data_IF_700186698955
#
_entry.id   IF_700186698955
#
_cell.length_a   1.000
_cell.length_b   1.000
_cell.length_c   1.000
_cell.angle_alpha   90.00
_cell.angle_beta   90.00
_cell.angle_gamma   90.00
#
_symmetry.space_group_name_H-M   'P 1'
#
loop_
_entity.id
_entity.type
_entity.pdbx_description
1 polymer ?
#
# COMPACT_ATOMS: atom_id res chain seq x y z
N UNK A 1 46.55 -1.74 -14.95
CA UNK A 1 45.33 -0.81 -15.43
C UNK A 1 45.35 -1.10 -17.21
N UNK A 2 43.96 -1.43 -17.85
CA UNK A 2 43.87 -1.28 -19.06
C UNK A 2 43.03 -0.60 -19.61
N UNK A 3 42.85 -0.09 -21.02
CA UNK A 3 42.08 0.72 -21.37
C UNK A 3 41.65 2.18 -20.62
N UNK A 4 41.04 2.70 -21.05
CA UNK A 4 40.51 3.58 -20.33
C UNK A 4 40.45 3.89 -18.86
N UNK A 5 41.02 3.38 -17.54
CA UNK A 5 41.69 3.18 -16.68
C UNK A 5 43.08 3.62 -16.47
N UNK A 6 44.02 3.21 -17.98
CA UNK A 6 45.30 3.27 -18.18
C UNK A 6 45.58 5.17 -18.31
N UNK A 7 44.31 5.07 -19.56
CA UNK A 7 44.62 6.70 -19.75
C UNK A 7 44.30 7.48 -19.19
N UNK A 8 43.10 7.18 -17.89
CA UNK A 8 43.33 8.55 -16.75
C UNK A 8 44.03 8.23 -15.79
N UNK A 9 45.28 7.12 -15.66
CA UNK A 9 46.18 6.76 -14.67
C UNK A 9 47.10 8.24 -15.25
N UNK A 10 47.34 7.99 -17.22
CA UNK A 10 48.57 8.99 -17.37
C UNK A 10 48.22 10.58 -17.39
N UNK A 11 46.74 10.47 -17.86
CA UNK A 11 46.01 11.90 -17.63
C UNK A 11 45.84 12.63 -16.68
N UNK A 12 46.10 12.27 -15.54
CA UNK A 12 45.78 12.67 -13.90
C UNK A 12 44.33 12.50 -13.53
N UNK A 13 44.04 11.99 -14.25
CA UNK A 13 41.90 11.69 -14.18
C UNK A 13 41.04 12.67 -14.98
N UNK A 14 40.49 12.84 -16.05
CA UNK A 14 39.38 13.53 -16.43
C UNK A 14 39.90 13.82 -17.89
N UNK A 15 39.55 13.59 -19.13
CA UNK A 15 40.03 14.39 -20.02
C UNK A 15 38.96 15.99 -20.10
N UNK A 16 39.47 16.44 -19.97
CA UNK A 16 38.76 17.99 -20.63
C UNK A 16 38.86 18.30 -21.91
N UNK A 17 37.61 18.00 -22.50
CA UNK A 17 37.62 18.12 -24.12
C UNK A 17 37.39 19.53 -24.43
N UNK A 18 37.64 20.53 -25.46
CA UNK A 18 37.55 21.56 -25.60
C UNK A 18 36.03 21.91 -25.30
N UNK A 19 35.50 21.32 -26.32
CA UNK A 19 33.77 21.46 -26.37
C UNK A 19 33.11 21.80 -25.43
N UNK A 20 34.22 21.08 -23.44
CA UNK A 20 32.96 21.25 -22.41
C UNK A 20 33.27 22.85 -22.20
N UNK A 21 34.39 23.85 -22.37
CA UNK A 21 34.95 25.02 -21.80
C UNK A 21 33.38 25.92 -21.63
N UNK A 22 33.40 26.99 -20.98
CA UNK A 22 32.03 27.69 -20.87
C UNK A 22 32.79 29.08 -21.19
N UNK A 23 33.97 29.31 -21.23
CA UNK A 23 34.72 30.51 -22.03
C UNK A 23 35.32 30.26 -23.04
N UNK A 24 35.45 31.37 -23.93
CA UNK A 24 36.28 31.41 -25.20
C UNK A 24 37.67 30.60 -24.90
N UNK A 25 37.51 30.25 -26.23
CA UNK A 25 39.34 29.28 -26.22
C UNK A 25 40.46 29.80 -26.55
N UNK A 26 39.64 31.10 -27.34
CA UNK A 26 41.19 32.19 -27.56
C UNK A 26 41.42 33.10 -26.40
N UNK A 27 41.20 32.37 -24.82
CA UNK A 27 41.21 33.38 -23.98
C UNK A 27 42.02 32.29 -23.15
N UNK A 28 42.05 31.07 -23.74
CA UNK A 28 43.01 30.21 -22.81
C UNK A 28 44.11 30.19 -23.17
N UNK A 29 45.48 30.21 -22.15
CA UNK A 29 46.57 30.42 -22.17
C UNK A 29 47.74 29.40 -21.63
N UNK A 30 46.82 27.96 -22.47
CA UNK A 30 47.71 26.56 -22.42
C UNK A 30 47.69 25.59 -23.39
N UNK A 31 48.28 24.52 -23.29
CA UNK A 31 48.18 23.65 -24.04
C UNK A 31 47.14 22.96 -24.49
N UNK A 32 46.51 22.75 -25.82
CA UNK A 32 45.47 21.75 -26.19
C UNK A 32 45.83 20.63 -27.12
N UNK A 33 46.33 19.05 -26.76
CA UNK A 33 46.22 18.04 -27.48
C UNK A 33 45.20 18.17 -28.19
N UNK A 34 45.43 17.51 -29.90
CA UNK A 34 44.48 17.18 -30.71
C UNK A 34 44.83 15.34 -30.80
N UNK A 35 43.64 14.91 -31.26
CA UNK A 35 43.68 13.45 -31.50
C UNK A 35 44.52 13.77 -32.77
N UNK A 36 44.77 12.37 -33.54
CA UNK A 36 45.11 11.92 -34.60
C UNK A 36 44.10 12.13 -35.86
N UNK A 37 43.05 12.44 -35.84
CA UNK A 37 42.08 12.17 -36.74
C UNK A 37 41.09 14.00 -36.66
N UNK A 38 41.65 14.44 -35.47
CA UNK A 38 41.23 15.93 -35.63
C UNK A 38 39.83 16.01 -35.15
N UNK A 39 38.80 14.94 -34.04
CA UNK A 39 38.08 14.49 -34.40
C UNK A 39 37.32 15.35 -32.59
N UNK A 40 38.68 15.07 -31.49
CA UNK A 40 38.74 15.37 -30.33
C UNK A 40 39.86 16.31 -29.99
N UNK A 41 39.73 17.32 -29.20
CA UNK A 41 41.05 18.46 -28.64
C UNK A 41 40.54 18.46 -27.73
N UNK A 42 41.76 17.97 -26.33
CA UNK A 42 41.82 18.03 -24.74
C UNK A 42 42.97 19.34 -24.03
N UNK A 43 42.50 19.90 -23.22
CA UNK A 43 43.31 20.19 -22.39
C UNK A 43 44.91 19.96 -21.44
N UNK A 44 46.02 20.09 -21.85
CA UNK A 44 46.93 19.51 -21.64
C UNK A 44 46.96 19.97 -19.85
N UNK A 45 46.91 20.73 -19.36
CA UNK A 45 46.43 21.14 -18.28
C UNK A 45 45.63 21.32 -17.42
N UNK A 46 44.95 20.72 -16.90
CA UNK A 46 43.84 20.61 -16.11
C UNK A 46 43.36 21.79 -14.98
N UNK A 47 44.52 21.89 -14.40
CA UNK A 47 44.22 22.98 -13.32
C UNK A 47 44.47 24.47 -13.91
N UNK A 48 44.84 24.84 -15.08
CA UNK A 48 44.26 26.28 -15.71
C UNK A 48 43.01 26.24 -16.11
N UNK A 49 42.72 25.24 -16.78
CA UNK A 49 41.41 24.68 -17.90
C UNK A 49 40.47 25.31 -16.39
N UNK A 50 40.66 24.72 -15.48
CA UNK A 50 39.87 24.40 -13.92
C UNK A 50 39.75 25.88 -13.40
N UNK A 51 40.57 26.57 -13.05
CA UNK A 51 40.93 28.16 -12.83
C UNK A 51 40.10 28.65 -13.56
N UNK A 52 39.97 29.02 -15.08
CA UNK A 52 39.25 29.76 -15.93
C UNK A 52 37.37 29.16 -15.96
N UNK A 53 37.72 27.98 -15.62
CA UNK A 53 36.16 27.68 -15.48
C UNK A 53 35.24 27.80 -14.77
N UNK A 54 35.86 27.59 -13.65
CA UNK A 54 35.35 28.46 -12.28
C UNK A 54 35.20 29.54 -12.31
N UNK A 55 36.02 30.46 -12.99
CA UNK A 55 35.69 31.83 -13.21
C UNK A 55 34.82 32.21 -14.17
N UNK A 56 34.66 31.60 -15.07
CA UNK A 56 33.09 31.62 -16.13
C UNK A 56 31.92 31.16 -15.13
N UNK A 57 31.88 30.07 -14.37
CA UNK A 57 30.86 30.17 -13.59
C UNK A 57 30.17 30.81 -12.50
N UNK A 58 31.13 31.67 -12.01
CA UNK A 58 30.63 32.93 -10.78
C UNK A 58 29.87 34.26 -11.78
N UNK A 59 31.08 34.48 -12.87
CA UNK A 59 30.33 35.44 -14.08
C UNK A 59 28.81 35.06 -14.01
N UNK A 60 28.66 34.07 -14.78
CA UNK A 60 27.09 33.67 -14.84
C UNK A 60 25.87 33.22 -13.50
N UNK A 61 26.66 32.91 -12.75
CA UNK A 61 26.27 32.78 -11.66
C UNK A 61 25.54 34.19 -11.03
N UNK A 62 26.39 35.22 -10.99
CA UNK A 62 26.19 36.85 -10.52
C UNK A 62 25.07 36.87 -11.50
N UNK A 63 25.06 37.26 -12.94
CA UNK A 63 23.76 37.32 -14.21
C UNK A 63 22.72 36.62 -13.56
N UNK A 64 22.72 35.39 -13.39
CA UNK A 64 21.05 34.79 -12.75
C UNK A 64 20.75 35.55 -11.10
N UNK A 65 21.62 35.86 -10.40
CA UNK A 65 21.23 36.30 -9.58
C UNK A 65 20.60 37.62 -9.62
N UNK A 66 21.37 38.72 -10.39
CA UNK A 66 20.82 40.09 -10.93
C UNK A 66 19.30 40.09 -11.85
N UNK A 67 19.62 38.82 -12.23
CA UNK A 67 17.86 38.41 -12.87
C UNK A 67 16.71 38.55 -12.20
N UNK A 68 17.21 38.14 -10.68
CA UNK A 68 15.98 37.83 -9.83
C UNK A 68 15.45 36.11 -9.39
N UNK A 69 16.65 35.59 -9.24
CA UNK A 69 16.37 34.50 -8.87
C UNK A 69 17.19 34.50 -7.35
N UNK A 70 16.09 33.70 -6.54
CA UNK A 70 16.04 33.65 -4.82
C UNK A 70 17.39 33.06 -4.59
N UNK A 71 18.05 31.89 -5.27
CA UNK A 71 19.21 31.60 -4.67
C UNK A 71 19.55 30.84 -5.88
N UNK A 72 21.58 31.01 -5.93
CA UNK A 72 21.79 29.61 -7.10
C UNK A 72 23.03 29.49 -6.25
N UNK A 73 23.34 27.62 -6.24
CA UNK A 73 23.68 27.07 -5.96
C UNK A 73 24.97 26.64 -6.63
N UNK A 74 26.05 26.46 -6.83
CA UNK A 74 26.86 25.66 -7.70
C UNK A 74 27.17 23.75 -6.66
N UNK A 75 27.00 22.92 -7.48
CA UNK A 75 27.03 21.88 -6.83
C UNK A 75 28.32 21.49 -6.78
N UNK A 76 29.55 20.57 -5.84
CA UNK A 76 30.58 20.34 -6.10
C UNK A 76 30.92 19.81 -7.20
N UNK A 77 31.91 19.70 -7.69
CA UNK A 77 32.89 19.10 -8.96
C UNK A 77 32.32 17.62 -8.89
N UNK A 78 31.40 17.27 -10.07
CA UNK A 78 31.43 15.78 -10.33
C UNK A 78 30.12 15.36 -9.58
N UNK A 79 29.32 16.27 -9.23
CA UNK A 79 27.59 16.33 -8.18
C UNK A 79 27.23 16.41 -9.06
N UNK A 80 25.82 15.71 -9.45
CA UNK A 80 25.10 15.92 -10.66
C UNK A 80 23.56 16.28 -10.23
N UNK A 81 22.99 17.40 -10.58
CA UNK A 81 21.96 17.51 -10.18
C UNK A 81 20.44 16.50 -9.93
N UNK A 82 19.91 16.16 -8.79
CA UNK A 82 18.76 15.40 -8.89
C UNK A 82 17.29 15.76 -8.98
N UNK A 83 16.53 15.70 -9.92
CA UNK A 83 15.68 16.84 -10.04
C UNK A 83 14.41 16.14 -9.18
N UNK A 84 14.28 15.08 -9.15
CA UNK A 84 13.31 13.96 -7.58
C UNK A 84 13.27 14.65 -6.33
N UNK A 85 14.75 14.96 -5.82
CA UNK A 85 14.68 15.59 -4.71
C UNK A 85 14.72 16.78 -4.76
N UNK A 86 13.96 17.33 -5.46
CA UNK A 86 13.66 19.14 -5.23
C UNK A 86 12.02 18.92 -6.00
N UNK A 87 11.38 20.09 -5.11
CA UNK A 87 9.76 20.53 -5.95
C UNK A 87 10.02 21.36 -7.12
N UNK A 88 9.28 21.43 -8.12
CA UNK A 88 9.46 22.65 -9.05
C UNK A 88 8.85 23.57 -8.99
N UNK A 89 9.29 25.10 -8.92
CA UNK A 89 8.87 26.01 -8.14
C UNK A 89 9.35 27.34 -8.99
N UNK A 90 8.38 28.16 -9.77
CA UNK A 90 8.37 28.70 -10.32
C UNK A 90 9.52 30.18 -10.11
N UNK A 91 9.97 30.98 -10.63
CA UNK A 91 10.72 32.03 -9.65
C UNK A 91 10.06 32.81 -9.20
N UNK A 92 8.90 33.54 -9.52
CA UNK A 92 8.24 33.88 -8.58
C UNK A 92 7.29 33.52 -7.32
N UNK A 93 7.68 31.99 -6.70
CA UNK A 93 7.56 31.47 -6.12
C UNK A 93 8.56 30.88 -5.01
N UNK A 94 9.95 31.60 -5.55
CA UNK A 94 10.83 31.50 -4.66
C UNK A 94 11.67 30.42 -5.20
N UNK A 95 11.61 29.84 -6.56
CA UNK A 95 13.15 28.64 -6.85
C UNK A 95 14.09 29.22 -7.06
N UNK A 96 14.99 28.27 -6.91
CA UNK A 96 16.59 28.38 -7.22
C UNK A 96 16.57 28.22 -8.48
N UNK A 97 18.26 27.74 -8.45
CA UNK A 97 19.18 27.29 -9.83
C UNK A 97 20.25 26.86 -9.30
N UNK A 98 20.39 25.31 -9.34
CA UNK A 98 21.49 24.36 -9.13
C UNK A 98 22.49 24.46 -10.17
N UNK A 99 23.38 24.84 -10.29
CA UNK A 99 24.43 24.48 -11.21
C UNK A 99 25.22 23.23 -11.02
N UNK A 100 25.48 22.44 -12.58
CA UNK A 100 26.20 21.06 -12.28
C UNK A 100 27.65 21.48 -13.05
N UNK A 101 28.70 20.86 -12.57
CA UNK A 101 30.12 21.33 -13.36
C UNK A 101 30.46 19.37 -12.54
N UNK A 102 30.90 19.36 -13.92
CA UNK A 102 31.17 17.76 -14.46
C UNK A 102 32.77 17.69 -14.60
N UNK A 103 33.44 16.45 -14.38
CA UNK A 103 34.78 16.27 -14.17
C UNK A 103 35.38 16.57 -15.50
N UNK A 104 34.28 16.98 -16.62
CA UNK A 104 35.13 16.63 -17.76
C UNK A 104 35.19 18.32 -18.49
N UNK A 105 34.61 19.11 -17.13
CA UNK A 105 34.40 20.83 -17.86
C UNK A 105 33.14 20.83 -18.00
N UNK A 106 32.55 20.33 -18.37
CA UNK A 106 30.70 20.69 -19.05
C UNK A 106 29.91 21.25 -18.27
N UNK A 107 28.92 22.26 -18.23
CA UNK A 107 28.47 23.08 -16.69
C UNK A 107 27.05 23.25 -17.38
N UNK A 108 26.20 23.20 -16.71
CA UNK A 108 24.53 23.27 -16.81
C UNK A 108 24.19 23.84 -15.78
N UNK A 109 22.79 24.73 -16.35
CA UNK A 109 22.28 25.57 -15.39
C UNK A 109 20.92 24.91 -15.28
N UNK A 110 20.47 24.41 -14.02
CA UNK A 110 19.05 24.17 -14.20
C UNK A 110 18.20 25.01 -12.64
N UNK A 111 17.30 25.32 -13.88
CA UNK A 111 16.24 26.41 -12.78
C UNK A 111 14.74 26.06 -12.67
N UNK A 112 14.53 26.66 -11.53
CA UNK A 112 13.10 26.67 -10.87
C UNK A 112 12.77 25.51 -9.88
N UNK A 113 13.88 25.32 -9.24
CA UNK A 113 13.48 24.15 -7.74
C UNK A 113 13.71 24.42 -7.11
N UNK A 114 13.35 23.94 -5.56
CA UNK A 114 13.65 23.80 -4.65
C UNK A 114 13.60 22.70 -3.87
N UNK A 115 14.82 22.39 -2.28
CA UNK A 115 15.03 21.63 -1.97
C UNK A 115 13.57 20.75 -1.36
N UNK A 116 13.46 19.43 -1.69
CA UNK A 116 12.24 18.78 -1.44
C UNK A 116 12.76 17.67 -0.14
N UNK A 117 11.70 18.32 1.59
CA UNK A 117 12.74 17.36 2.31
C UNK A 117 12.15 15.87 2.22
N UNK A 118 13.29 15.47 2.16
CA UNK A 118 13.38 13.55 1.37
C UNK A 118 12.32 12.86 1.54
N UNK A 119 12.46 12.07 0.33
CA UNK A 119 12.54 10.51 0.14
C UNK A 119 12.68 9.55 -1.12
N UNK A 120 13.83 9.15 -1.04
CA UNK A 120 14.20 7.93 -1.74
C UNK A 120 13.56 7.44 -3.34
N UNK A 121 14.99 7.71 -4.44
CA UNK A 121 15.06 6.41 -4.87
C UNK A 121 14.98 6.26 -6.40
N UNK A 122 16.01 5.88 -7.18
CA UNK A 122 16.09 5.34 -8.38
C UNK A 122 15.82 3.98 -9.21
N UNK A 123 15.04 3.70 -10.38
CA UNK A 123 16.53 3.84 -11.53
C UNK A 123 15.85 3.57 -12.54
N UNK A 124 16.57 3.47 -13.92
CA UNK A 124 16.53 3.39 -14.94
C UNK A 124 16.17 1.41 -15.33
N UNK A 125 15.13 1.50 -16.64
CA UNK A 125 15.57 0.00 -17.33
C UNK A 125 15.64 0.63 -18.88
N UNK A 126 16.86 0.00 -19.51
CA UNK A 126 16.96 -0.55 -20.82
C UNK A 126 16.43 -0.10 -21.84
N UNK A 127 16.42 0.52 -22.80
CA UNK A 127 15.85 0.81 -24.39
C UNK A 127 15.41 -0.70 -25.41
N UNK A 128 13.78 -0.67 -25.14
CA UNK A 128 13.29 -1.66 -25.79
C UNK A 128 13.52 -1.26 -27.70
N UNK A 129 13.46 -2.29 -28.32
CA UNK A 129 12.81 -2.44 -29.83
C UNK A 129 11.90 -1.74 -30.35
N UNK A 130 12.26 -0.44 -31.53
CA UNK A 130 11.28 0.13 -31.78
C UNK A 130 9.64 -0.77 -32.47
N UNK A 131 8.89 -0.06 -31.47
CA UNK A 131 7.32 -1.18 -31.79
C UNK A 131 7.18 -0.63 -33.47
N UNK A 132 5.67 -1.83 -34.32
CA UNK A 132 5.53 -1.11 -35.10
C UNK A 132 3.91 0.04 -34.99
N UNK A 133 3.84 0.41 -34.09
CA UNK A 133 2.78 1.36 -34.40
C UNK A 133 3.70 1.80 -33.21
N UNK A 134 3.11 3.77 -33.27
CA UNK A 134 3.59 4.47 -32.15
C UNK A 134 2.83 4.62 -31.13
N UNK A 135 3.04 4.37 -29.47
CA UNK A 135 2.48 4.78 -28.34
C UNK A 135 1.06 5.17 -28.54
N UNK A 136 1.36 6.62 -29.09
CA UNK A 136 0.34 7.09 -29.46
C UNK A 136 -1.08 6.08 -30.12
N UNK A 137 -0.59 5.66 -31.47
CA UNK A 137 -1.66 4.76 -32.36
C UNK A 137 -1.99 3.82 -31.66
N UNK A 138 -0.96 3.06 -31.19
CA UNK A 138 -1.14 1.77 -30.20
C UNK A 138 -2.19 2.06 -28.82
N UNK A 139 -2.13 2.79 -28.27
CA UNK A 139 -3.05 4.08 -27.36
C UNK A 139 -4.70 4.05 -27.95
N UNK A 140 -4.51 4.51 -29.37
CA UNK A 140 -5.46 4.78 -30.25
C UNK A 140 -6.43 3.28 -30.05
N UNK A 141 -5.70 2.43 -31.05
CA UNK A 141 -6.72 1.14 -31.23
C UNK A 141 -6.93 0.59 -29.99
N UNK A 142 -6.37 0.63 -28.97
CA UNK A 142 -6.43 -0.09 -28.23
C UNK A 142 -7.92 0.72 -27.32
N UNK A 143 -7.99 1.91 -27.06
CA UNK A 143 -8.75 2.65 -26.75
C UNK A 143 -10.10 2.37 -27.92
N UNK A 144 -10.00 2.39 -28.92
CA UNK A 144 -11.56 1.73 -29.70
C UNK A 144 -11.57 0.25 -29.49
N UNK A 145 -10.58 -0.32 -28.93
CA UNK A 145 -10.81 -1.74 -28.99
C UNK A 145 -11.87 -1.85 -27.57
N UNK A 146 -11.11 -1.32 -27.08
CA UNK A 146 -12.14 -0.67 -25.45
C UNK A 146 -13.50 -0.82 -25.45
N UNK A 147 -13.67 0.83 -26.35
CA UNK A 147 -14.99 1.37 -26.38
C UNK A 147 -15.86 0.31 -27.19
N UNK A 148 -15.62 -0.46 -28.04
CA UNK A 148 -16.26 -1.21 -28.89
C UNK A 148 -16.16 -2.93 -27.79
N UNK A 149 -15.89 -3.18 -27.09
CA UNK A 149 -15.79 -4.53 -26.33
C UNK A 149 -16.65 -4.13 -24.88
N UNK A 150 -16.30 -2.30 -24.81
CA UNK A 150 -17.77 -2.58 -23.53
C UNK A 150 -18.77 -2.36 -23.75
N UNK A 151 -18.93 -1.55 -25.44
CA UNK A 151 -20.38 -1.60 -26.10
C UNK A 151 -20.88 -2.63 -25.78
N UNK A 152 -20.33 -4.15 -26.34
CA UNK A 152 -20.76 -5.50 -26.87
C UNK A 152 -21.47 -6.04 -25.41
N UNK A 153 -20.00 -5.58 -24.47
CA UNK A 153 -20.45 -6.17 -23.24
C UNK A 153 -22.06 -5.35 -22.54
N UNK A 154 -22.52 -4.30 -22.24
CA UNK A 154 -24.04 -3.61 -22.39
C UNK A 154 -24.82 -4.86 -22.69
N UNK A 155 -24.62 -4.75 -23.67
CA UNK A 155 -25.77 -6.05 -24.42
C UNK A 155 -25.52 -7.85 -23.77
N UNK A 156 -24.65 -8.02 -22.84
CA UNK A 156 -24.61 -9.46 -22.18
C UNK A 156 -23.91 -9.65 -20.59
N UNK A 157 -25.08 -9.06 -19.81
CA UNK A 157 -25.19 -8.66 -18.86
C UNK A 157 -24.64 -10.18 -17.78
N UNK A 158 -25.19 -11.40 -18.15
CA UNK A 158 -24.68 -12.35 -17.68
C UNK A 158 -22.72 -12.48 -17.66
N UNK A 159 -22.29 -11.96 -18.67
CA UNK A 159 -20.81 -11.98 -19.23
C UNK A 159 -20.16 -11.13 -18.65
N UNK A 160 -21.04 -9.67 -18.09
CA UNK A 160 -20.31 -8.63 -17.27
C UNK A 160 -20.38 -8.86 -16.14
N UNK A 161 -21.62 -9.86 -15.19
CA UNK A 161 -21.24 -10.56 -14.19
C UNK A 161 -20.26 -11.34 -13.66
N UNK A 162 -20.01 -12.08 -14.45
CA UNK A 162 -18.31 -12.96 -14.66
C UNK A 162 -17.34 -12.27 -14.82
N UNK A 163 -16.95 -11.42 -15.24
CA UNK A 163 -16.49 -10.71 -15.72
C UNK A 163 -15.99 -9.50 -14.43
N UNK A 164 -17.03 -9.06 -14.07
CA UNK A 164 -16.67 -8.17 -12.61
C UNK A 164 -16.97 -9.35 -11.08
N UNK A 165 -16.91 -10.42 -11.58
CA UNK A 165 -16.61 -11.31 -10.70
C UNK A 165 -15.18 -11.71 -10.49
N UNK A 166 -14.61 -11.94 -12.04
CA UNK A 166 -13.33 -11.98 -11.92
C UNK A 166 -12.09 -10.73 -11.66
N UNK A 167 -12.82 -9.50 -11.83
CA UNK A 167 -12.04 -8.56 -11.22
C UNK A 167 -12.11 -8.63 -10.29
N UNK A 168 -13.03 -8.57 -9.30
CA UNK A 168 -12.90 -8.61 -7.70
C UNK A 168 -12.03 -9.74 -7.22
N UNK A 169 -12.01 -10.92 -7.67
CA UNK A 169 -11.06 -11.90 -7.56
C UNK A 169 -9.69 -11.28 -7.80
N UNK A 170 -9.33 -11.38 -9.02
CA UNK A 170 -8.03 -11.31 -9.44
C UNK A 170 -7.26 -10.02 -9.58
N UNK A 171 -8.41 -8.97 -9.36
CA UNK A 171 -8.05 -7.40 -8.88
C UNK A 171 -8.21 -6.71 -10.59
N UNK A 172 -7.92 -5.49 -10.72
CA UNK A 172 -7.85 -4.53 -11.61
C UNK A 172 -7.39 -3.41 -11.22
N UNK A 173 -7.13 -2.86 -12.35
CA UNK A 173 -5.72 -1.34 -12.19
C UNK A 173 -7.01 -0.42 -11.95
N UNK A 174 -8.31 -0.62 -11.74
CA UNK A 174 -9.19 0.62 -11.48
C UNK A 174 -10.00 0.02 -10.45
N UNK A 175 -9.75 -1.49 -10.03
CA UNK A 175 -11.02 -1.80 -8.93
C UNK A 175 -9.69 -2.33 -7.92
N UNK A 176 -9.84 -1.83 -6.60
CA UNK A 176 -8.76 -2.09 -5.82
C UNK A 176 -9.89 -3.24 -4.91
N UNK A 177 -9.27 -4.13 -4.98
CA UNK A 177 -10.12 -4.78 -3.66
C UNK A 177 -8.83 -6.00 -2.76
N UNK A 178 -9.27 -5.82 -1.99
CA UNK A 178 -8.07 -6.12 -0.53
C UNK A 178 -9.20 -7.14 0.22
N UNK A 179 -8.59 -8.19 0.42
CA UNK A 179 -9.48 -9.34 1.56
C UNK A 179 -9.09 -8.14 2.96
N UNK A 180 -9.56 -8.33 3.65
CA UNK A 180 -9.29 -7.80 5.09
C UNK A 180 -8.32 -8.78 5.69
N UNK A 181 -7.01 -7.84 5.98
CA UNK A 181 -5.96 -8.88 7.01
C UNK A 181 -5.84 -9.16 7.70
N UNK A 182 -7.20 -9.18 8.11
CA UNK A 182 -8.03 -10.48 9.87
C UNK A 182 -6.28 -10.27 10.61
N UNK A 183 -5.55 -9.44 10.73
CA UNK A 183 -4.24 -8.87 11.00
C UNK A 183 -4.26 -9.08 12.74
N UNK A 184 -3.63 -9.55 13.53
CA UNK A 184 -3.60 -8.86 14.92
C UNK A 184 -1.77 -9.29 15.36
N UNK A 185 -1.75 -8.43 16.25
CA UNK A 185 -0.20 -8.68 16.65
C UNK A 185 0.40 -9.69 17.68
N UNK A 186 -0.90 -10.25 18.35
CA UNK A 186 -0.73 -11.27 19.03
C UNK A 186 -1.28 -12.81 18.95
N UNK A 187 -0.11 -13.40 18.50
CA UNK A 187 -0.64 -15.06 18.04
C UNK A 187 -1.42 -16.04 18.94
N UNK A 188 -1.72 -15.51 19.91
CA UNK A 188 -2.81 -16.50 20.73
C UNK A 188 -4.41 -16.07 20.20
N UNK A 189 -4.35 -14.36 19.85
CA UNK A 189 -5.46 -14.01 19.12
C UNK A 189 -5.49 -14.86 17.54
N UNK A 190 -4.67 -14.47 16.83
CA UNK A 190 -4.23 -15.28 15.90
C UNK A 190 -4.94 -16.71 15.74
N UNK A 191 -4.56 -17.63 16.71
CA UNK A 191 -4.65 -19.01 16.57
C UNK A 191 -6.20 -19.49 17.40
N UNK A 192 -6.98 -18.13 18.17
CA UNK A 192 -8.32 -18.27 18.64
C UNK A 192 -9.23 -18.08 17.61
N UNK A 193 -8.50 -16.86 16.56
CA UNK A 193 -9.70 -16.78 15.57
C UNK A 193 -9.68 -18.12 14.82
N UNK A 194 -8.50 -18.48 14.32
CA UNK A 194 -8.19 -19.37 13.47
C UNK A 194 -9.29 -20.70 13.74
N UNK A 195 -9.03 -20.82 15.12
CA UNK A 195 -9.76 -22.61 15.61
C UNK A 195 -11.42 -21.86 15.95
N UNK A 196 -11.77 -20.59 15.57
CA UNK A 196 -13.59 -20.27 15.91
C UNK A 196 -14.40 -20.70 14.84
N UNK A 197 -15.67 -21.69 14.87
CA UNK A 197 -16.78 -21.87 14.11
C UNK A 197 -16.56 -21.26 12.90
N UNK A 198 -16.99 -20.01 13.05
CA UNK A 198 -17.06 -19.14 11.80
C UNK A 198 -15.53 -19.35 11.22
N UNK A 199 -14.69 -18.92 11.29
CA UNK A 199 -13.34 -18.89 10.64
C UNK A 199 -13.28 -20.23 9.82
N UNK A 200 -13.71 -21.73 10.48
CA UNK A 200 -13.23 -22.55 10.22
C UNK A 200 -14.34 -22.96 8.99
N UNK A 201 -15.39 -22.90 9.14
CA UNK A 201 -16.50 -22.55 7.74
C UNK A 201 -16.48 -21.59 6.96
N UNK A 202 -15.38 -20.52 7.13
CA UNK A 202 -15.51 -19.66 6.14
C UNK A 202 -14.01 -20.33 4.97
N UNK A 203 -12.94 -20.56 6.13
CA UNK A 203 -11.95 -21.67 4.97
C UNK A 203 -12.40 -22.52 4.45
N UNK A 204 -13.36 -23.31 4.64
CA UNK A 204 -13.73 -24.33 4.64
C UNK A 204 -14.48 -23.98 2.65
N UNK A 205 -15.35 -23.22 2.79
CA UNK A 205 -15.72 -22.33 1.61
C UNK A 205 -14.86 -22.03 0.59
N UNK A 206 -14.08 -21.36 1.64
CA UNK A 206 -12.71 -21.06 0.61
C UNK A 206 -12.18 -21.76 -0.18
N UNK A 207 -12.14 -22.66 0.59
CA UNK A 207 -10.72 -23.90 0.02
C UNK A 207 -12.51 -24.85 -1.25
N UNK A 208 -13.67 -24.75 -0.87
CA UNK A 208 -14.33 -25.20 -2.06
C UNK A 208 -14.66 -24.11 -3.12
N UNK A 209 -14.56 -23.09 -2.98
CA UNK A 209 -14.43 -21.55 -4.20
C UNK A 209 -13.43 -21.94 -5.07
N UNK A 210 -12.05 -22.37 -4.23
CA UNK A 210 -10.88 -22.65 -4.75
C UNK A 210 -11.04 -23.35 -5.92
N UNK A 211 -11.37 -24.26 -5.27
CA UNK A 211 -11.62 -26.15 -6.16
C UNK A 211 -12.34 -25.48 -7.69
N UNK A 212 -13.37 -24.70 -7.33
CA UNK A 212 -14.39 -24.41 -8.11
C UNK A 212 -13.83 -23.67 -9.34
N UNK A 213 -13.07 -22.75 -8.65
CA UNK A 213 -12.32 -21.70 -9.50
C UNK A 213 -10.67 -22.61 -10.55
N UNK A 214 -10.43 -24.05 -9.84
CA UNK A 214 -9.05 -24.16 -9.90
C UNK A 214 -7.86 -23.99 -9.64
N UNK A 215 -8.48 -23.21 -8.46
CA UNK A 215 -7.19 -22.68 -7.88
C UNK A 215 -6.71 -23.26 -6.78
N UNK A 216 -5.51 -23.80 -6.63
CA UNK A 216 -4.52 -24.26 -5.82
C UNK A 216 -4.56 -23.86 -4.51
N UNK A 217 -5.19 -24.76 -3.24
CA UNK A 217 -5.30 -23.81 -1.83
C UNK A 217 -4.81 -22.47 -1.60
N UNK A 218 -5.92 -22.01 -2.34
CA UNK A 218 -6.00 -20.27 -1.89
C UNK A 218 -5.66 -19.37 -1.12
N UNK A 219 -4.77 -18.77 -0.49
CA UNK A 219 -4.66 -18.12 1.04
C UNK A 219 -5.91 -17.48 1.03
N UNK A 220 -6.27 -16.47 -0.44
CA UNK A 220 -7.40 -15.86 -0.35
C UNK A 220 -7.69 -15.79 -1.89
N UNK A 221 -9.10 -15.66 -1.79
CA UNK A 221 -10.08 -15.52 -3.58
C UNK A 221 -9.66 -14.61 -4.27
N UNK A 222 -9.94 -13.49 -3.14
CA UNK A 222 -9.69 -11.98 -3.76
C UNK A 222 -8.36 -11.61 -3.37
N UNK A 223 -7.54 -10.32 -4.16
CA UNK A 223 -6.44 -9.82 -4.22
C UNK A 223 -5.16 -10.60 -4.74
N UNK A 224 -4.50 -10.29 -5.12
CA UNK A 224 -2.73 -10.25 -5.77
C UNK A 224 -2.18 -9.26 -6.29
N UNK A 225 -1.27 -9.44 -6.87
CA UNK A 225 -0.26 -8.83 -8.12
C UNK A 225 -0.88 -8.71 -9.12
N UNK A 226 -1.63 -7.61 -10.23
CA UNK A 226 -1.82 -7.66 -11.31
C UNK A 226 -1.30 -8.30 -11.98
N UNK A 227 -1.73 -9.77 -12.53
CA UNK A 227 -0.80 -10.41 -13.59
C UNK A 227 -2.32 -10.61 -14.71
N UNK A 228 -2.02 -10.40 -15.64
CA UNK A 228 -2.87 -10.12 -16.25
C UNK A 228 -3.69 -12.11 -16.97
N UNK A 229 -2.57 -12.80 -16.71
CA UNK A 229 -3.26 -14.39 -16.87
C UNK A 229 -3.73 -14.54 -15.36
N UNK A 230 -3.70 -14.50 -14.36
CA UNK A 230 -4.79 -14.89 -13.39
C UNK A 230 -6.18 -14.11 -13.70
N UNK A 231 -6.51 -13.27 -14.44
CA UNK A 231 -7.79 -12.29 -14.97
C UNK A 231 -8.49 -13.24 -15.41
N UNK A 232 -7.40 -13.34 -17.09
CA UNK A 232 -7.80 -14.54 -17.75
C UNK A 232 -8.21 -15.83 -17.14
N UNK A 233 -7.58 -16.71 -16.63
CA UNK A 233 -7.64 -17.81 -16.16
C UNK A 233 -8.71 -17.85 -15.38
N UNK A 234 -9.36 -17.16 -14.19
CA UNK A 234 -10.41 -16.91 -13.68
C UNK A 234 -11.69 -16.95 -14.11
N UNK A 235 -11.41 -16.20 -15.83
CA UNK A 235 -12.64 -15.35 -16.55
C UNK A 235 -12.71 -16.52 -17.33
N UNK A 236 -12.18 -17.06 -18.06
CA UNK A 236 -12.34 -18.37 -18.36
C UNK A 236 -12.59 -19.66 -17.88
N UNK A 237 -12.45 -19.78 -16.69
CA UNK A 237 -13.10 -20.81 -15.60
C UNK A 237 -14.83 -20.36 -15.34
N UNK A 238 -14.79 -19.33 -14.84
CA UNK A 238 -16.31 -18.16 -14.21
C UNK A 238 -17.23 -19.12 -15.96
N UNK A 239 -16.56 -18.73 -17.40
CA UNK A 239 -17.67 -19.07 -18.52
C UNK A 239 -18.04 -20.67 -18.52
N UNK A 240 -17.32 -21.58 -17.96
CA UNK A 240 -18.03 -22.49 -17.83
C UNK A 240 -18.62 -23.18 -16.81
N UNK A 241 -19.10 -22.18 -15.33
CA UNK A 241 -19.88 -22.46 -14.48
C UNK A 241 -21.25 -22.14 -14.44
N UNK A 242 -22.21 -22.25 -13.86
CA UNK A 242 -23.64 -22.44 -13.65
C UNK A 242 -23.99 -21.13 -12.95
N UNK A 243 -25.04 -20.20 -13.60
CA UNK A 243 -25.35 -19.04 -13.01
C UNK A 243 -25.77 -19.41 -11.42
N UNK A 244 -25.80 -20.66 -10.74
CA UNK A 244 -25.69 -20.76 -9.53
C UNK A 244 -24.31 -20.76 -8.60
N UNK A 245 -23.84 -20.95 -9.46
CA UNK A 245 -22.72 -21.10 -9.05
C UNK A 245 -21.51 -19.81 -9.32
N UNK A 246 -21.43 -19.01 -10.09
CA UNK A 246 -21.33 -17.45 -10.19
C UNK A 246 -22.19 -16.86 -9.20
N UNK A 247 -23.19 -16.87 -8.80
CA UNK A 247 -24.02 -16.05 -7.39
C UNK A 247 -23.63 -17.11 -6.18
N UNK A 248 -23.00 -18.08 -6.00
CA UNK A 248 -22.38 -18.36 -4.98
C UNK A 248 -20.76 -17.73 -4.81
N UNK A 249 -19.99 -17.91 -5.66
CA UNK A 249 -18.57 -17.05 -5.59
C UNK A 249 -18.83 -15.39 -5.85
N UNK A 250 -19.44 -15.03 -6.03
CA UNK A 250 -20.16 -13.72 -5.96
C UNK A 250 -20.33 -13.23 -4.39
N UNK A 251 -21.28 -14.06 -3.62
CA UNK A 251 -21.62 -14.20 -2.41
C UNK A 251 -20.47 -14.01 -1.54
N UNK A 252 -19.34 -15.21 -1.50
CA UNK A 252 -18.03 -15.48 -1.29
C UNK A 252 -17.47 -14.44 -0.83
N UNK A 253 -16.80 -13.77 -2.41
CA UNK A 253 -16.11 -12.40 -2.51
C UNK A 253 -16.37 -11.27 -1.72
N UNK A 254 -17.76 -10.85 -1.76
CA UNK A 254 -18.40 -10.29 -0.80
C UNK A 254 -18.01 -9.78 0.80
N UNK A 255 -18.39 -11.76 0.72
CA UNK A 255 -17.47 -11.51 2.29
C UNK A 255 -16.49 -11.57 2.62
N UNK A 256 -15.86 -12.01 2.19
CA UNK A 256 -14.02 -11.99 2.15
C UNK A 256 -13.41 -10.95 2.07
N UNK A 257 -14.32 -9.32 1.31
CA UNK A 257 -13.76 -7.83 1.50
C UNK A 257 -14.41 -7.34 2.53
N UNK A 258 -15.00 -7.92 3.44
CA UNK A 258 -15.75 -7.07 4.32
C UNK A 258 -14.74 -6.92 5.60
N UNK A 259 -14.34 -5.58 5.48
CA UNK A 259 -13.52 -5.39 6.67
C UNK A 259 -13.88 -5.00 7.95
N UNK A 260 -13.24 -5.92 8.61
CA UNK A 260 -12.76 -6.28 10.46
C UNK A 260 -12.92 -4.48 11.00
N UNK A 261 -14.36 -4.75 11.52
CA UNK A 261 -14.72 -3.71 12.19
C UNK A 261 -15.33 -2.64 11.65
N UNK A 262 -15.62 -2.55 10.64
CA UNK A 262 -16.28 -2.00 9.88
C UNK A 262 -17.90 -1.61 9.90
N UNK A 263 -18.26 -0.22 9.71
CA UNK A 263 -19.97 -0.53 9.99
C UNK A 263 -20.73 -1.33 8.55
N UNK A 264 -20.01 -2.01 7.87
CA UNK A 264 -20.98 -2.95 6.69
C UNK A 264 -21.09 -4.53 8.07
N UNK A 265 -20.48 -4.62 9.10
CA UNK A 265 -20.87 -5.72 9.89
C UNK A 265 -21.83 -5.83 10.62
N UNK A 266 -22.19 -4.44 11.05
CA UNK A 266 -23.21 -3.92 11.80
C UNK A 266 -24.27 -3.45 10.98
N UNK A 267 -24.09 -2.95 9.71
CA UNK A 267 -25.23 -3.77 8.98
C UNK A 267 -26.05 -4.58 9.06
N UNK A 268 -25.11 -5.83 8.25
CA UNK A 268 -25.55 -7.16 7.82
C UNK A 268 -26.36 -7.71 9.34
N UNK A 269 -25.49 -7.01 10.62
CA UNK A 269 -26.88 -7.57 12.25
C UNK A 269 -28.17 -6.79 12.15
N UNK A 270 -28.05 -5.91 11.07
CA UNK A 270 -29.88 -5.58 11.24
C UNK A 270 -30.40 -6.50 10.26
N UNK A 271 -30.05 -6.99 9.44
CA UNK A 271 -31.02 -7.70 8.20
C UNK A 271 -30.84 -9.08 8.37
N UNK A 272 -29.80 -9.45 9.06
CA UNK A 272 -29.96 -11.03 9.09
C UNK A 272 -29.61 -11.59 10.26
N UNK A 273 -30.36 -12.58 11.33
CA UNK A 273 -30.88 -13.61 12.27
C UNK A 273 -29.28 -13.82 12.79
N UNK A 274 -28.63 -12.93 13.43
CA UNK A 274 -27.03 -13.53 13.70
C UNK A 274 -27.01 -13.36 15.50
N UNK A 275 -26.84 -14.68 15.69
CA UNK A 275 -26.33 -14.81 17.21
C UNK A 275 -25.03 -15.06 17.32
N UNK A 276 -24.20 -14.82 17.95
CA UNK A 276 -22.92 -14.62 17.98
C UNK A 276 -22.26 -16.22 19.00
N UNK A 277 -23.81 -16.80 20.02
CA UNK A 277 -23.54 -18.15 20.56
C UNK A 277 -23.16 -19.10 19.98
N UNK A 278 -23.53 -18.52 18.56
CA UNK A 278 -23.65 -19.96 17.65
C UNK A 278 -21.67 -20.12 17.01
N UNK A 279 -21.62 -18.51 16.88
CA UNK A 279 -19.96 -18.70 16.31
C UNK A 279 -18.70 -18.73 17.29
N UNK A 280 -18.94 -18.60 18.35
CA UNK A 280 -18.02 -18.86 19.68
C UNK A 280 -18.03 -19.00 20.75
N UNK A 281 -16.88 -19.30 21.53
CA UNK A 281 -17.67 -19.29 23.00
C UNK A 281 -16.07 -18.49 24.07
N UNK A 282 -16.27 -18.00 24.48
CA UNK A 282 -15.12 -17.22 25.58
C UNK A 282 -14.55 -18.43 25.91
N UNK A 283 -12.95 -18.11 25.42
CA UNK A 283 -11.93 -19.19 25.30
C UNK A 283 -10.98 -18.71 26.03
N UNK A 284 -9.49 -19.37 26.23
CA UNK A 284 -8.62 -18.40 27.70
C UNK A 284 -8.05 -17.50 26.70
N UNK A 285 -7.49 -17.35 25.25
CA UNK A 285 -7.09 -16.21 25.16
C UNK A 285 -7.81 -15.04 25.26
N UNK A 286 -9.91 -15.20 25.43
CA UNK A 286 -10.97 -14.25 26.09
C UNK A 286 -9.98 -13.69 27.52
N UNK A 287 -10.09 -14.99 28.07
CA UNK A 287 -10.11 -14.66 29.73
C UNK A 287 -8.60 -13.65 30.18
N UNK A 288 -7.16 -14.12 29.34
CA UNK A 288 -6.42 -13.71 29.51
C UNK A 288 -6.15 -12.34 28.95
N UNK A 289 -6.62 -11.50 27.99
CA UNK A 289 -6.96 -10.48 27.58
C UNK A 289 -8.30 -9.35 28.69
N UNK A 290 -9.12 -9.76 29.30
CA UNK A 290 -9.89 -9.65 30.39
C UNK A 290 -9.14 -9.07 31.32
N UNK A 291 -8.27 -8.21 31.72
CA UNK A 291 -7.34 -7.65 32.44
C UNK A 291 -8.03 -6.90 33.72
N UNK A 292 -9.56 -6.08 33.02
CA UNK A 292 -9.99 -5.35 34.08
C UNK A 292 -10.93 -6.11 34.75
N UNK A 293 -10.78 -5.94 36.17
CA UNK A 293 -11.49 -6.46 37.80
C UNK A 293 -13.18 -5.79 37.44
N UNK A 294 -13.15 -4.60 37.37
CA UNK A 294 -14.67 -4.15 37.48
C UNK A 294 -15.26 -4.71 36.26
N UNK A 295 -14.78 -4.56 34.99
CA UNK A 295 -15.04 -5.59 33.41
C UNK A 295 -15.86 -6.79 34.20
N UNK A 296 -14.72 -7.86 34.23
CA UNK A 296 -14.83 -8.81 35.08
C UNK A 296 -16.01 -9.30 35.85
N UNK A 297 -16.41 -8.07 36.97
CA UNK A 297 -17.37 -7.95 37.72
C UNK A 297 -18.55 -8.03 36.82
N UNK A 298 -18.42 -7.22 36.17
CA UNK A 298 -19.56 -7.24 35.62
C UNK A 298 -20.16 -8.04 34.43
N UNK A 299 -19.38 -8.49 33.80
CA UNK A 299 -19.55 -10.29 33.13
C UNK A 299 -20.23 -11.20 33.82
N UNK A 300 -19.63 -11.25 35.72
CA UNK A 300 -19.76 -11.88 36.07
C UNK A 300 -20.86 -12.18 36.61
N UNK A 301 -21.90 -10.65 36.70
CA UNK A 301 -23.25 -10.21 37.35
C UNK A 301 -24.45 -10.29 35.84
N UNK A 302 -23.29 -10.56 34.79
CA UNK A 302 -24.69 -11.40 33.72
C UNK A 302 -24.79 -12.52 33.80
N UNK A 303 -23.62 -13.29 34.18
CA UNK A 303 -23.89 -14.47 33.99
C UNK A 303 -23.83 -15.43 35.25
N UNK A 304 -23.66 -14.72 36.12
CA UNK A 304 -24.41 -15.21 37.56
C UNK A 304 -25.06 -14.63 38.47
N UNK A 305 -25.70 -13.74 37.91
CA UNK A 305 -26.53 -12.47 38.61
C UNK A 305 -25.27 -11.58 39.88
N UNK A 306 -26.44 -11.11 40.02
CA UNK A 306 -25.72 -9.50 40.99
C UNK A 306 -25.41 -9.74 42.06
N UNK A 307 -26.17 -10.88 42.72
CA UNK A 307 -25.73 -11.03 44.27
C UNK A 307 -24.75 -12.01 44.22
N UNK A 308 -24.06 -13.17 43.42
CA UNK A 308 -22.67 -13.60 43.26
C UNK A 308 -21.96 -13.06 42.86
N UNK A 309 -21.96 -11.70 41.92
CA UNK A 309 -21.12 -10.43 41.29
C UNK A 309 -20.44 -10.21 42.51
N UNK A 310 -21.50 -9.59 43.83
CA UNK A 310 -21.26 -8.54 44.96
C UNK A 310 -20.86 -9.19 46.03
N UNK A 311 -20.84 -10.71 46.07
CA UNK A 311 -20.38 -11.44 47.21
C UNK A 311 -18.40 -11.49 46.25
N UNK A 312 -18.27 -11.24 45.27
CA UNK A 312 -16.80 -11.69 44.58
C UNK A 312 -16.78 -10.05 44.09
N UNK A 313 -16.70 -9.06 44.75
CA UNK A 313 -16.58 -7.39 44.08
C UNK A 313 -15.04 -7.71 44.75
N UNK A 314 -15.22 -7.85 45.63
CA UNK A 314 -13.17 -7.76 46.33
C UNK A 314 -12.12 -9.04 45.92
N UNK A 315 -13.07 -10.35 45.51
CA UNK A 315 -12.12 -11.24 45.03
C UNK A 315 -11.06 -11.20 43.83
N UNK A 316 -10.22 -11.56 43.77
CA UNK A 316 -9.19 -11.26 42.46
C UNK A 316 -10.09 -11.39 41.20
N UNK A 317 -9.62 -10.83 40.27
CA UNK A 317 -9.93 -11.24 38.94
C UNK A 317 -9.52 -12.42 38.29
N UNK A 318 -8.67 -13.05 38.99
CA UNK A 318 -8.82 -15.21 38.32
C UNK A 318 -9.25 -15.54 38.94
N UNK A 319 -9.70 -15.43 40.06
CA UNK A 319 -11.17 -16.20 40.82
C UNK A 319 -12.36 -15.78 40.38
N UNK A 320 -12.77 -14.58 39.92
CA UNK A 320 -13.67 -14.00 38.80
C UNK A 320 -13.59 -14.47 37.70
N UNK A 321 -13.32 -14.57 36.91
CA UNK A 321 -12.65 -15.36 35.68
C UNK A 321 -13.36 -17.01 35.96
N UNK A 322 -12.57 -17.67 36.75
CA UNK A 322 -13.21 -18.76 37.02
C UNK A 322 -14.71 -19.29 37.63
N UNK A 323 -15.00 -18.28 38.31
CA UNK A 323 -16.36 -18.43 38.15
C UNK A 323 -17.28 -18.24 36.77
N UNK A 324 -16.45 -17.05 36.11
CA UNK A 324 -17.08 -17.34 34.81
C UNK A 324 -16.92 -18.78 33.81
N UNK A 325 -16.10 -19.03 33.87
CA UNK A 325 -15.25 -20.65 33.21
C UNK A 325 -16.36 -21.21 33.92
N UNK A 326 -16.75 -21.57 35.06
CA UNK A 326 -17.59 -22.52 35.58
C UNK A 326 -18.86 -22.62 35.42
N UNK A 327 -19.68 -21.09 35.23
CA UNK A 327 -21.19 -20.98 34.26
C UNK A 327 -20.93 -21.55 33.25
N UNK A 328 -20.07 -21.03 32.60
CA UNK A 328 -19.63 -21.80 30.81
C UNK A 328 -19.87 -22.98 30.77
N UNK A 329 -19.23 -24.08 31.74
CA UNK A 329 -18.92 -25.27 31.74
C UNK A 329 -19.99 -26.10 32.41
N UNK A 330 -20.75 -25.25 33.61
CA UNK A 330 -21.87 -26.23 34.16
C UNK A 330 -21.08 -27.15 35.69
N UNK A 331 -20.00 -26.16 36.04
CA UNK A 331 -18.99 -26.98 36.84
C UNK A 331 -19.05 -26.02 38.29
N UNK A 332 -18.82 -26.88 39.45
CA UNK A 332 -18.72 -26.37 40.68
C UNK A 332 -20.11 -26.28 40.97
N UNK A 333 -21.61 -26.84 40.97
CA UNK A 333 -22.73 -26.52 41.71
C UNK A 333 -22.87 -25.28 40.60
N UNK A 334 -22.70 -24.73 40.03
CA UNK A 334 -23.21 -23.57 38.75
C UNK A 334 -24.09 -23.93 38.36
N UNK A 335 -24.98 -23.61 37.68
CA UNK A 335 -25.94 -23.64 36.15
C UNK A 335 -25.23 -23.22 35.31
N UNK A 336 -25.62 -24.28 34.24
CA UNK A 336 -24.57 -24.04 32.62
C UNK A 336 -25.14 -22.97 32.04
N UNK A 337 -24.73 -21.92 31.38
CA UNK A 337 -25.19 -20.96 30.95
C UNK A 337 -23.85 -21.25 28.87
N UNK A 338 -24.04 -21.89 28.63
CA UNK A 338 -22.99 -22.13 27.41
C UNK A 338 -23.44 -21.41 26.51
N UNK A 339 -24.81 -20.93 26.53
CA UNK A 339 -24.66 -19.45 25.14
C UNK A 339 -24.59 -18.08 25.75
N UNK A 340 -24.40 -17.99 26.57
CA UNK A 340 -23.59 -16.85 27.26
C UNK A 340 -22.24 -16.15 26.33
N UNK A 341 -22.70 -14.94 26.20
CA UNK A 341 -21.69 -14.10 25.26
C UNK A 341 -21.53 -12.47 25.63
N UNK A 342 -20.16 -11.67 26.50
CA UNK A 342 -20.22 -11.19 26.79
C UNK A 342 -20.68 -9.79 25.53
N UNK A 343 -21.46 -8.68 26.55
CA UNK A 343 -22.25 -7.54 25.88
C UNK A 343 -22.08 -6.87 24.44
N UNK A 344 -20.71 -6.62 24.50
CA UNK A 344 -20.02 -6.13 23.42
C UNK A 344 -19.54 -7.03 22.33
N UNK A 345 -19.60 -8.53 22.25
CA UNK A 345 -20.19 -9.13 21.04
C UNK A 345 -21.04 -9.41 20.86
N UNK A 346 -22.56 -9.19 21.02
CA UNK A 346 -23.60 -9.37 21.07
C UNK A 346 -23.64 -8.80 19.30
N UNK A 347 -25.25 -8.88 18.58
CA UNK A 347 -25.74 -8.29 17.71
C UNK A 347 -27.00 -7.81 17.78
N UNK A 348 -27.51 -6.71 18.09
CA UNK A 348 -26.19 -5.19 18.14
C UNK A 348 -25.39 -5.08 19.29
N UNK A 349 -23.90 -4.49 19.57
CA UNK A 349 -23.27 -4.67 20.28
C UNK A 349 -23.42 -3.75 21.40
N UNK A 350 -23.81 -3.85 22.77
CA UNK A 350 -23.83 -3.36 23.89
C UNK A 350 -22.54 -3.27 25.24
N UNK A 351 -23.00 -1.97 25.70
CA UNK A 351 -22.29 -1.77 26.47
C UNK A 351 -22.42 -1.71 27.80
N UNK A 352 -21.29 -2.63 29.09
CA UNK A 352 -21.36 -2.21 30.07
C UNK A 352 -21.78 -1.20 31.05
N UNK A 353 -20.89 -0.03 30.05
CA UNK A 353 -21.07 1.15 31.31
C UNK A 353 -21.98 2.03 30.18
N UNK A 354 -21.69 3.55 30.75
CA UNK A 354 -22.66 4.54 29.60
C UNK A 354 -21.02 5.32 29.36
N UNK A 355 -20.27 5.15 29.74
CA UNK A 355 -18.46 6.27 29.55
C UNK A 355 -17.35 5.03 29.01
N UNK A 356 -17.03 5.10 27.69
CA UNK A 356 -16.30 4.30 27.23
C UNK A 356 -16.89 3.36 26.36
N UNK A 357 -17.59 3.76 25.70
CA UNK A 357 -18.65 2.62 24.68
C UNK A 357 -17.04 2.00 23.95
N UNK A 358 -17.59 0.68 23.44
CA UNK A 358 -16.84 0.21 22.59
C UNK A 358 -17.13 1.01 21.44
N UNK A 359 -15.59 0.30 19.92
CA UNK A 359 -16.08 0.98 18.81
C UNK A 359 -17.49 0.62 18.23
N UNK A 360 -17.30 -0.91 18.35
CA UNK A 360 -19.13 -2.00 17.88
C UNK A 360 -20.04 -1.05 18.79
N UNK A 361 -20.33 -0.89 19.84
CA UNK A 361 -21.25 0.12 20.43
C UNK A 361 -21.65 1.33 19.55
N UNK A 362 -20.57 2.19 19.57
CA UNK A 362 -20.81 3.16 18.71
C UNK A 362 -21.27 3.24 17.24
N UNK A 363 -20.86 2.14 16.28
CA UNK A 363 -21.09 2.11 15.33
C UNK A 363 -22.01 1.53 15.13
N UNK A 364 -22.86 0.78 16.09
CA UNK A 364 -24.64 0.31 15.97
C UNK A 364 -25.27 0.68 16.61
N UNK A 365 -24.88 2.26 17.31
CA UNK A 365 -26.04 2.67 17.78
C UNK A 365 -25.79 4.25 16.48
N UNK A 366 -24.91 4.17 15.72
CA UNK A 366 -24.64 4.97 14.04
C UNK A 366 -25.40 4.79 13.51
N UNK A 367 -25.77 3.31 13.22
CA UNK A 367 -25.91 2.24 12.32
C UNK A 367 -28.17 2.77 12.59
N UNK A 368 -28.34 1.99 13.64
CA UNK A 368 -29.07 2.27 13.92
C UNK A 368 -30.49 2.74 13.61
N UNK A 369 -30.24 4.49 12.78
CA UNK A 369 -31.72 5.01 12.88
C UNK A 369 -31.78 4.85 11.02
N UNK A 370 -30.94 3.95 10.43
CA UNK A 370 -31.00 3.58 8.81
C UNK A 370 -31.69 2.85 8.64
N UNK A 371 -32.31 2.12 9.78
CA UNK A 371 -33.11 0.81 9.76
C UNK A 371 -34.29 0.56 10.94
N UNK A 372 -34.39 1.69 11.33
CA UNK A 372 -35.72 2.26 11.13
C UNK A 372 -36.88 2.53 10.98
N UNK A 373 -37.75 1.65 10.01
CA UNK A 373 -38.81 1.39 9.16
C UNK A 373 -39.75 0.46 9.98
#
# INVERSE_FOLDING_TARGET
>A
PRGGQLKRWLLGGGESETGAALFSLEDYDGDIFEDLFGERSVFADAEKFWARQEAAIEVEREKLLSSGWSKVTILPRGEFFHSWEYDQLAKKQGGEVFVEVRHSGEVAFIKGYASRRKTHAAKEKTRAERPECSAPLENYVDLHRHAAARAVLLKHQQIAMRLLAAHLIAGAPNIRCQPDRQATRKEETAASVAASKGQIAFEKERAEIGKLLDLDEPSHITGGNEDGWRLSSVFAKMMTLSDADIARILTFVAAEIIAAGHEAVDCLARVLPMDIADWMTPDDAFFELLRDKNMTNAMLADIAGGSVAKANRDATAKAQKAIIRDCLDGRNGREKTPNWRPRWLQFPALSYTQAGKPGAVKRAEKIAPLFAG
#
